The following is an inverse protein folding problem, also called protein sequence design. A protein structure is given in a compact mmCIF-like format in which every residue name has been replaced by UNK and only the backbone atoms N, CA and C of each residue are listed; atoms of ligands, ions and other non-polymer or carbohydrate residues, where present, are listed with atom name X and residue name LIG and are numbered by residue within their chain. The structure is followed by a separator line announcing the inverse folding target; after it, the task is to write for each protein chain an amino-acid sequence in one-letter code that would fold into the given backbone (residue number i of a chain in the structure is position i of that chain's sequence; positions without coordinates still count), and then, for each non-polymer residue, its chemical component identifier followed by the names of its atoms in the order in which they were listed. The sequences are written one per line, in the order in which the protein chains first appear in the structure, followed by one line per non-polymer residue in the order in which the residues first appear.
data_IF_110866213513
#
_entry.id   IF_110866213513
#
_cell.length_a   1.000
_cell.length_b   1.000
_cell.length_c   1.000
_cell.angle_alpha   90.00
_cell.angle_beta   90.00
_cell.angle_gamma   90.00
#
_symmetry.space_group_name_H-M   'P 1'
#
loop_
_entity.id
_entity.type
_entity.pdbx_description
1 polymer ?
#
# COMPACT_ATOMS: atom_id res chain seq x y z
N UNK A 1 27.97 -30.00 -17.52
CA UNK A 1 27.56 -29.94 -16.68
C UNK A 1 28.49 -28.15 -16.50
N UNK A 2 28.84 -27.71 -16.90
CA UNK A 2 29.24 -25.97 -16.28
C UNK A 2 28.49 -25.45 -17.07
N UNK A 3 27.81 -25.28 -18.53
CA UNK A 3 26.86 -24.95 -18.91
C UNK A 3 25.87 -24.60 -18.43
N UNK A 4 25.46 -26.08 -17.97
CA UNK A 4 24.25 -26.40 -17.62
C UNK A 4 23.40 -25.87 -15.78
N UNK A 5 25.13 -25.55 -15.70
CA UNK A 5 24.75 -24.89 -13.94
C UNK A 5 24.57 -23.38 -14.31
N UNK A 6 25.44 -22.82 -15.49
CA UNK A 6 25.20 -21.53 -16.05
C UNK A 6 23.76 -20.87 -16.09
N UNK A 7 22.92 -21.88 -17.10
CA UNK A 7 21.67 -21.65 -17.57
C UNK A 7 20.57 -21.52 -16.38
N UNK A 8 20.68 -22.53 -14.94
CA UNK A 8 19.93 -23.15 -14.37
C UNK A 8 20.19 -21.47 -13.18
N UNK A 9 21.17 -21.29 -13.19
CA UNK A 9 21.74 -19.92 -12.34
C UNK A 9 20.76 -18.57 -12.71
N UNK A 10 20.97 -18.60 -14.17
CA UNK A 10 20.19 -17.46 -15.07
C UNK A 10 18.83 -17.12 -15.03
N UNK A 11 18.09 -18.50 -14.70
CA UNK A 11 16.98 -18.89 -14.50
C UNK A 11 16.62 -18.45 -13.50
N UNK A 12 17.13 -18.70 -12.31
CA UNK A 12 16.78 -18.86 -11.00
C UNK A 12 16.62 -17.00 -10.95
N UNK A 13 18.04 -16.55 -11.30
CA UNK A 13 17.85 -15.04 -10.81
C UNK A 13 16.77 -14.33 -11.82
N UNK A 14 16.58 -14.68 -13.08
CA UNK A 14 15.68 -14.30 -14.11
C UNK A 14 14.47 -14.10 -12.88
N UNK A 15 13.93 -15.24 -12.63
CA UNK A 15 12.36 -15.98 -11.66
C UNK A 15 12.49 -14.71 -10.45
N UNK A 16 13.29 -14.25 -10.10
CA UNK A 16 13.46 -13.57 -8.65
C UNK A 16 13.39 -12.64 -8.83
N UNK A 17 14.05 -11.68 -10.40
CA UNK A 17 13.54 -10.34 -10.40
C UNK A 17 11.88 -10.28 -10.69
N UNK A 18 11.89 -11.46 -11.25
CA UNK A 18 10.26 -10.89 -12.26
C UNK A 18 8.91 -11.00 -10.63
N UNK A 19 9.73 -11.91 -9.87
CA UNK A 19 8.95 -11.97 -8.58
C UNK A 19 8.72 -10.20 -7.65
N UNK A 20 9.81 -9.67 -7.48
CA UNK A 20 10.10 -8.70 -7.14
C UNK A 20 9.31 -7.23 -7.31
N UNK A 21 8.52 -7.50 -8.75
CA UNK A 21 7.70 -6.49 -9.44
C UNK A 21 6.70 -6.61 -8.96
N UNK A 22 6.00 -7.96 -8.72
CA UNK A 22 4.48 -8.05 -8.49
C UNK A 22 3.92 -7.50 -7.28
N UNK A 23 4.67 -7.02 -6.35
CA UNK A 23 4.64 -6.45 -4.91
C UNK A 23 3.87 -4.78 -6.02
N UNK A 24 2.51 -4.78 -6.27
CA UNK A 24 1.98 -3.62 -6.68
C UNK A 24 1.56 -3.31 -5.46
N UNK A 25 1.85 -2.63 -4.69
CA UNK A 25 1.26 -2.14 -3.66
C UNK A 25 -0.36 -1.06 -3.71
N UNK A 26 -0.91 -2.46 -3.30
CA UNK A 26 -2.55 -2.35 -3.39
C UNK A 26 -2.54 -1.61 -2.09
N UNK A 27 -2.25 0.06 -2.62
CA UNK A 27 -2.45 0.75 -0.99
C UNK A 27 -4.11 0.86 -0.87
N UNK A 28 -4.71 -0.18 -0.88
CA UNK A 28 -5.61 -0.04 0.07
C UNK A 28 -5.96 0.41 1.52
N UNK A 29 -6.39 1.30 1.96
CA UNK A 29 -6.08 2.04 3.14
C UNK A 29 -6.96 3.30 3.35
N UNK A 30 -6.65 3.45 4.89
CA UNK A 30 -7.17 4.68 4.87
C UNK A 30 -6.11 5.87 5.68
N UNK A 31 -5.90 7.09 5.65
CA UNK A 31 -5.65 8.45 5.36
C UNK A 31 -6.36 8.97 6.72
N UNK A 32 -6.16 9.21 7.95
CA UNK A 32 -6.60 9.84 8.91
C UNK A 32 -5.98 10.94 9.28
N UNK A 33 -6.73 12.29 8.98
CA UNK A 33 -6.08 13.94 8.98
C UNK A 33 -6.37 14.50 10.80
N UNK A 34 -4.94 15.04 11.07
CA UNK A 34 -5.23 15.36 12.45
C UNK A 34 -5.12 16.81 12.40
N UNK A 35 -5.49 17.82 13.24
CA UNK A 35 -5.09 19.49 13.40
C UNK A 35 -4.05 19.69 14.41
N UNK A 36 -3.45 20.52 14.63
CA UNK A 36 -2.35 21.02 15.46
C UNK A 36 -1.99 20.09 16.96
N UNK A 37 -3.60 20.64 17.59
CA UNK A 37 -3.33 19.17 18.53
C UNK A 37 -4.27 18.09 18.68
N UNK A 38 -3.22 17.15 17.34
CA UNK A 38 -4.12 15.73 17.44
C UNK A 38 -5.17 15.01 17.38
N UNK A 39 -6.52 16.27 17.21
CA UNK A 39 -7.53 15.86 17.47
C UNK A 39 -7.79 15.42 15.89
N UNK A 40 -8.70 14.45 15.40
CA UNK A 40 -9.26 13.98 13.96
C UNK A 40 -9.85 15.14 13.40
N UNK A 41 -9.96 15.80 12.26
CA UNK A 41 -10.56 16.45 11.72
C UNK A 41 -11.21 16.29 10.01
N UNK A 42 -10.37 14.80 9.58
CA UNK A 42 -10.68 13.96 8.18
C UNK A 42 -10.34 12.77 7.94
N UNK A 43 -11.11 12.14 7.14
CA UNK A 43 -10.25 10.86 6.70
C UNK A 43 -10.75 10.32 5.19
N UNK A 44 -9.94 10.04 4.42
CA UNK A 44 -9.80 9.06 3.26
C UNK A 44 -9.59 7.91 3.35
N UNK A 45 -10.44 6.91 3.03
CA UNK A 45 -10.02 5.53 2.61
C UNK A 45 -10.28 5.32 0.80
N UNK A 46 -9.01 4.72 0.46
CA UNK A 46 -9.16 4.22 -0.59
C UNK A 46 -9.04 2.42 -0.88
N UNK A 47 -9.29 2.11 -2.10
CA UNK A 47 -8.91 0.59 -2.54
C UNK A 47 -9.77 -0.30 -2.03
N UNK A 48 -11.00 0.25 -1.25
CA UNK A 48 -12.04 -0.86 -0.81
C UNK A 48 -13.20 -0.89 -1.18
N UNK A 49 -13.31 -0.25 -2.41
CA UNK A 49 -14.97 -0.59 -3.29
C UNK A 49 -15.86 0.86 -2.72
N UNK A 50 -17.00 0.16 -2.23
CA UNK A 50 -17.91 0.15 -1.76
C UNK A 50 -17.39 1.51 -0.48
N UNK A 51 -16.50 1.24 0.45
CA UNK A 51 -16.12 1.88 1.22
C UNK A 51 -15.34 3.26 1.24
N UNK A 52 -15.21 3.11 -0.05
CA UNK A 52 -13.75 4.52 -0.32
C UNK A 52 -14.83 5.74 -0.35
N UNK A 53 -14.51 6.63 0.83
CA UNK A 53 -14.58 7.85 0.73
C UNK A 53 -14.04 8.93 1.76
N UNK A 54 -14.35 10.11 1.30
CA UNK A 54 -13.24 10.89 2.15
C UNK A 54 -14.13 12.00 2.99
N UNK A 55 -14.14 12.85 4.04
CA UNK A 55 -14.77 13.09 4.98
C UNK A 55 -14.28 14.26 5.58
N UNK A 56 -14.33 15.77 6.07
CA UNK A 56 -13.39 16.56 6.69
C UNK A 56 -12.70 17.07 5.87
N UNK A 57 -11.31 17.39 6.92
CA UNK A 57 -10.86 18.38 6.11
C UNK A 57 -8.98 17.36 6.17
N UNK A 58 -8.20 17.92 4.76
CA UNK A 58 -7.22 17.08 4.37
C UNK A 58 -5.96 18.09 5.20
N UNK A 59 -5.05 17.84 6.35
CA UNK A 59 -3.43 18.26 7.15
C UNK A 59 -2.57 17.23 6.34
N UNK A 60 -1.32 18.52 6.78
CA UNK A 60 -0.34 17.34 6.80
C UNK A 60 0.21 16.90 7.78
N UNK A 61 -0.53 16.92 9.33
CA UNK A 61 -0.66 15.91 10.02
C UNK A 61 -1.27 14.53 10.36
N UNK A 62 -0.75 13.79 9.58
CA UNK A 62 -2.05 12.65 8.77
C UNK A 62 -0.88 11.31 9.31
N UNK A 63 -1.79 9.87 9.01
CA UNK A 63 -1.67 8.83 9.46
C UNK A 63 -1.89 8.28 8.44
N UNK A 64 -1.17 7.24 7.83
CA UNK A 64 -2.15 6.27 7.41
C UNK A 64 -2.20 4.54 8.18
N UNK A 65 -3.97 3.90 7.95
CA UNK A 65 -3.88 2.55 8.66
C UNK A 65 -4.44 1.75 7.25
N UNK A 66 -3.98 0.51 6.89
CA UNK A 66 -3.98 -0.65 6.06
C UNK A 66 -5.30 -0.74 6.52
N UNK A 67 -5.98 -1.04 4.98
CA UNK A 67 -7.14 -1.54 5.49
C UNK A 67 -8.81 -0.14 5.49
N UNK A 68 -9.94 -0.77 5.02
CA UNK A 68 -10.70 0.00 5.19
C UNK A 68 -11.48 0.49 6.42
N UNK A 69 -11.72 1.62 6.16
CA UNK A 69 -12.02 2.19 7.48
C UNK A 69 -13.54 1.28 7.83
N UNK A 70 -14.00 0.87 9.32
CA UNK A 70 -15.15 0.33 9.41
C UNK A 70 -15.70 1.53 9.77
N UNK A 71 -16.85 1.27 8.79
CA UNK A 71 -18.21 2.92 9.32
C UNK A 71 -17.58 2.84 10.70
N UNK A 72 -17.63 4.36 11.40
CA UNK A 72 -18.03 4.80 12.41
C UNK A 72 -19.86 5.24 12.64
#
# INVERSE_FOLDING_TARGET
MRRTRIIAATLSVALLAALSFAATASWQGTWNYYNDEGALVGQWTAGCGELDGSWGTRTANKSFTQGCAVDM
#
